data_IF_336719169609
#
_entry.id   IF_336719169609
#
_cell.length_a   1.000
_cell.length_b   1.000
_cell.length_c   1.000
_cell.angle_alpha   90.00
_cell.angle_beta   90.00
_cell.angle_gamma   90.00
#
_symmetry.space_group_name_H-M   'P 1'
#
loop_
_entity.id
_entity.type
_entity.pdbx_description
1 polymer ?
#
# COMPACT_ATOMS: atom_id res chain seq x y z
N UNK A 1 7.59 -9.81 -12.21
CA UNK A 1 7.68 -10.42 -10.79
C UNK A 1 8.96 -9.89 -10.12
N UNK A 2 9.29 -8.98 -10.12
CA UNK A 2 10.67 -9.03 -9.23
C UNK A 2 10.43 -9.93 -8.19
N UNK A 3 11.60 -10.52 -7.91
CA UNK A 3 11.81 -11.10 -6.35
C UNK A 3 12.98 -10.79 -5.66
N UNK A 4 13.10 -10.39 -4.49
CA UNK A 4 14.07 -10.38 -3.77
C UNK A 4 14.61 -11.58 -2.72
N UNK A 5 15.56 -12.17 -3.19
CA UNK A 5 15.94 -13.41 -2.06
C UNK A 5 17.57 -13.00 -1.02
N UNK A 6 17.70 -13.75 -0.21
CA UNK A 6 18.60 -13.74 0.97
C UNK A 6 19.08 -15.56 0.91
N UNK A 7 20.75 -14.96 1.05
CA UNK A 7 21.70 -16.21 1.06
C UNK A 7 21.34 -16.97 -0.51
N UNK A 8 21.90 -16.43 -1.27
CA UNK A 8 21.39 -17.21 -2.26
C UNK A 8 23.46 -17.66 -3.24
N UNK A 9 23.15 -18.56 -3.62
CA UNK A 9 24.05 -18.87 -4.48
C UNK A 9 23.50 -19.30 -6.03
N UNK A 10 24.34 -18.20 -6.60
CA UNK A 10 24.17 -18.38 -7.90
C UNK A 10 24.98 -18.75 -8.81
N UNK A 11 24.14 -19.55 -10.01
CA UNK A 11 24.80 -20.82 -11.03
C UNK A 11 24.15 -20.31 -12.14
N UNK A 12 25.32 -19.72 -13.01
CA UNK A 12 25.48 -18.98 -14.38
C UNK A 12 25.58 -20.26 -15.75
N UNK A 13 24.56 -20.60 -16.56
CA UNK A 13 25.16 -21.49 -17.48
C UNK A 13 26.38 -21.32 -18.34
N UNK A 14 27.25 -21.88 -17.75
CA UNK A 14 28.51 -21.95 -19.16
C UNK A 14 27.92 -22.83 -20.47
N UNK A 15 28.36 -22.43 -21.52
CA UNK A 15 28.80 -22.95 -22.45
C UNK A 15 28.90 -24.49 -22.76
N UNK A 16 28.43 -25.78 -21.93
CA UNK A 16 28.25 -26.59 -21.74
C UNK A 16 27.67 -27.34 -20.74
N UNK A 17 27.36 -28.31 -20.46
CA UNK A 17 26.16 -29.47 -19.39
C UNK A 17 26.86 -29.16 -18.45
N UNK A 18 27.80 -28.75 -18.30
CA UNK A 18 28.14 -28.33 -16.75
C UNK A 18 27.69 -26.82 -16.33
N UNK A 19 26.71 -26.71 -15.46
CA UNK A 19 26.37 -25.37 -14.81
C UNK A 19 27.49 -25.16 -13.20
N UNK A 20 28.20 -24.22 -13.70
CA UNK A 20 29.21 -23.76 -12.21
C UNK A 20 28.48 -22.88 -11.68
N UNK A 21 28.40 -22.73 -10.16
CA UNK A 21 28.27 -22.40 -9.13
C UNK A 21 28.94 -20.74 -9.06
N UNK A 22 28.76 -19.98 -9.09
CA UNK A 22 29.28 -18.53 -9.63
C UNK A 22 29.69 -17.92 -8.50
N UNK A 23 29.12 -18.03 -7.36
CA UNK A 23 28.78 -17.01 -6.09
C UNK A 23 27.76 -16.76 -5.27
N UNK A 24 28.29 -16.76 -4.05
CA UNK A 24 27.48 -16.96 -2.70
C UNK A 24 27.24 -15.20 -2.67
N UNK A 25 25.66 -14.72 -2.31
CA UNK A 25 24.93 -13.44 -2.28
C UNK A 25 24.53 -13.54 -0.63
N UNK A 26 24.61 -12.71 0.12
CA UNK A 26 23.61 -12.39 1.46
C UNK A 26 22.29 -11.89 0.84
N UNK A 27 22.42 -11.28 -0.52
CA UNK A 27 20.98 -10.45 -0.68
C UNK A 27 21.03 -10.55 -1.74
N UNK A 28 20.33 -10.87 -3.00
CA UNK A 28 20.35 -10.94 -4.22
C UNK A 28 18.68 -10.41 -5.21
N UNK A 29 19.19 -9.36 -5.72
CA UNK A 29 17.56 -9.03 -6.28
C UNK A 29 16.88 -9.50 -7.68
N UNK A 30 16.09 -9.62 -8.46
CA UNK A 30 15.89 -10.83 -9.75
C UNK A 30 14.69 -10.03 -10.44
N UNK A 31 15.46 -9.08 -11.51
CA UNK A 31 14.18 -8.33 -11.77
C UNK A 31 13.46 -9.59 -12.66
N UNK A 32 11.53 -8.95 -12.97
CA UNK A 32 10.75 -9.83 -12.95
C UNK A 32 10.56 -10.34 -14.28
N UNK A 33 11.35 -9.59 -15.21
CA UNK A 33 11.35 -9.99 -16.74
C UNK A 33 12.27 -11.20 -17.32
N UNK A 34 13.32 -11.60 -16.36
CA UNK A 34 14.07 -12.65 -16.04
C UNK A 34 13.49 -13.71 -16.02
N UNK A 35 12.15 -13.75 -14.93
CA UNK A 35 12.10 -15.34 -13.95
C UNK A 35 11.41 -16.01 -15.09
N UNK A 36 11.61 -17.62 -15.11
CA UNK A 36 11.30 -18.28 -16.30
C UNK A 36 10.37 -19.31 -15.28
N UNK A 37 11.02 -19.52 -14.58
CA UNK A 37 10.36 -20.59 -13.52
C UNK A 37 10.83 -20.50 -12.20
N UNK A 38 9.76 -20.88 -11.23
CA UNK A 38 9.78 -20.46 -9.68
C UNK A 38 9.98 -22.30 -9.09
N UNK A 39 10.99 -22.84 -8.33
CA UNK A 39 10.87 -24.18 -7.80
C UNK A 39 10.26 -23.95 -6.13
N UNK A 40 9.28 -23.75 -6.18
CA UNK A 40 8.35 -24.37 -4.80
C UNK A 40 8.32 -25.70 -4.26
N UNK A 41 8.97 -25.19 -3.18
CA UNK A 41 9.30 -26.46 -2.35
C UNK A 41 7.99 -27.68 -2.05
N UNK A 42 8.12 -28.50 -2.23
CA UNK A 42 7.29 -30.19 -2.27
C UNK A 42 5.94 -30.27 -1.01
N UNK A 43 6.58 -29.49 -0.02
CA UNK A 43 5.93 -29.49 1.51
C UNK A 43 5.03 -28.37 1.54
N UNK A 44 5.63 -27.42 0.18
CA UNK A 44 4.24 -26.51 0.44
C UNK A 44 2.99 -26.94 -0.18
N UNK A 45 1.51 -26.81 0.56
CA UNK A 45 0.38 -26.61 0.08
C UNK A 45 -0.13 -25.05 -0.56
N UNK A 46 -0.05 -25.32 -2.16
CA UNK A 46 0.23 -24.15 -2.93
C UNK A 46 -1.59 -23.53 -2.44
N UNK A 47 -2.46 -24.33 -2.42
CA UNK A 47 -3.82 -23.95 -2.80
C UNK A 47 -4.30 -23.66 -1.04
N UNK A 48 -3.76 -23.74 -0.27
CA UNK A 48 -3.50 -23.46 1.52
C UNK A 48 -3.10 -22.03 1.51
N UNK A 49 -1.77 -22.21 0.80
CA UNK A 49 -0.83 -20.55 1.20
C UNK A 49 -1.56 -19.72 0.30
N UNK A 50 -2.14 -19.97 -1.30
CA UNK A 50 -2.84 -19.17 -1.66
C UNK A 50 -4.39 -18.65 -1.14
N UNK A 51 -4.93 -19.17 -0.42
CA UNK A 51 -6.46 -19.31 0.35
C UNK A 51 -5.59 -18.19 1.60
N UNK A 52 -4.41 -18.31 2.26
CA UNK A 52 -4.25 -17.53 3.18
C UNK A 52 -3.72 -15.92 2.97
N UNK A 53 -2.94 -16.25 1.84
CA UNK A 53 -2.99 -14.69 0.77
C UNK A 53 -4.07 -14.25 0.85
N UNK A 54 -4.71 -14.51 0.17
CA UNK A 54 -6.38 -13.79 0.14
C UNK A 54 -7.28 -13.31 0.86
N UNK A 55 -7.23 -14.60 2.37
CA UNK A 55 -7.63 -13.84 3.61
C UNK A 55 -7.20 -12.93 4.07
N UNK A 56 -5.92 -12.74 4.38
CA UNK A 56 -4.62 -11.04 4.74
C UNK A 56 -4.99 -10.24 3.99
N UNK A 57 -4.85 -10.41 2.63
CA UNK A 57 -5.66 -9.26 1.89
C UNK A 57 -6.89 -8.76 1.97
N UNK A 58 -7.94 -9.23 2.43
CA UNK A 58 -9.51 -9.22 2.38
C UNK A 58 -9.50 -8.63 3.97
N UNK A 59 -8.74 -9.27 5.00
CA UNK A 59 -8.85 -9.00 5.98
C UNK A 59 -8.37 -7.29 6.56
N UNK A 60 -7.63 -7.18 5.81
CA UNK A 60 -6.70 -5.48 5.75
C UNK A 60 -7.84 -4.76 4.97
N UNK A 61 -8.43 -5.12 4.04
CA UNK A 61 -9.63 -4.57 3.34
C UNK A 61 -10.77 -4.37 4.10
N UNK A 62 -10.82 -4.79 5.35
CA UNK A 62 -12.05 -4.80 6.30
C UNK A 62 -11.61 -3.39 7.46
N UNK A 63 -10.61 -3.10 7.68
CA UNK A 63 -10.43 -2.20 8.48
C UNK A 63 -9.73 -0.59 8.02
N UNK A 64 -9.95 -0.51 7.07
CA UNK A 64 -10.17 0.80 6.17
C UNK A 64 -11.33 1.41 5.86
N UNK A 65 -12.70 0.90 6.22
CA UNK A 65 -14.00 1.22 5.91
C UNK A 65 -14.24 1.44 7.37
N UNK A 66 -13.53 1.80 8.28
CA UNK A 66 -13.85 3.00 9.29
C UNK A 66 -15.08 4.09 8.67
N UNK A 67 -16.19 3.86 8.91
CA UNK A 67 -17.33 4.90 8.74
C UNK A 67 -16.65 5.98 9.49
N UNK A 68 -16.55 7.43 8.84
CA UNK A 68 -15.75 8.49 9.40
C UNK A 68 -16.42 8.42 10.88
N UNK A 69 -15.82 8.73 11.89
CA UNK A 69 -16.41 8.16 13.46
C UNK A 69 -17.06 9.22 13.29
N UNK A 70 -18.69 9.15 13.78
CA UNK A 70 -19.88 10.32 13.93
C UNK A 70 -19.16 11.60 14.33
N UNK A 71 -18.53 11.44 15.29
CA UNK A 71 -17.46 12.23 15.97
C UNK A 71 -16.83 13.51 14.82
N UNK A 72 -16.59 12.91 14.19
CA UNK A 72 -15.69 13.47 12.74
C UNK A 72 -16.80 14.49 12.02
N UNK A 73 -17.82 13.87 11.89
CA UNK A 73 -18.97 14.47 10.69
C UNK A 73 -19.46 15.41 11.72
N UNK A 74 -19.56 15.31 13.10
CA UNK A 74 -20.56 16.39 13.98
C UNK A 74 -18.86 17.76 13.74
N UNK A 75 -18.23 17.07 14.34
CA UNK A 75 -16.89 18.50 14.32
C UNK A 75 -17.08 19.40 12.65
N UNK A 76 -17.11 18.52 11.71
CA UNK A 76 -17.20 18.78 10.18
C UNK A 76 -17.99 20.12 10.47
N UNK A 77 -19.23 19.54 10.39
CA UNK A 77 -20.96 20.45 10.51
C UNK A 77 -20.42 21.43 11.40
N UNK A 78 -20.10 21.55 12.72
CA UNK A 78 -19.97 22.96 13.50
C UNK A 78 -18.92 23.82 12.72
N UNK A 79 -18.08 23.24 12.01
CA UNK A 79 -17.24 23.96 12.05
C UNK A 79 -17.37 25.24 10.24
N UNK A 80 -18.31 24.20 8.88
CA UNK A 80 -18.96 24.92 8.48
C UNK A 80 -20.33 26.00 8.84
N UNK A 81 -20.67 25.56 10.15
CA UNK A 81 -21.87 26.65 10.75
C UNK A 81 -21.04 27.95 10.70
N UNK A 82 -19.62 27.34 11.84
CA UNK A 82 -19.46 28.93 12.56
C UNK A 82 -18.81 29.82 11.16
N UNK A 83 -18.24 29.24 10.48
CA UNK A 83 -17.18 29.81 9.02
C UNK A 83 -18.58 30.68 8.54
N UNK A 84 -19.99 29.99 8.17
CA UNK A 84 -21.36 30.86 7.24
C UNK A 84 -21.63 31.87 8.51
N UNK A 85 -21.65 31.63 9.64
CA UNK A 85 -22.33 32.78 10.77
C UNK A 85 -20.95 34.18 10.89
N UNK A 86 -19.75 33.65 10.54
CA UNK A 86 -18.58 34.91 10.38
C UNK A 86 -18.94 35.71 9.23
N UNK A 87 -18.70 35.07 8.06
CA UNK A 87 -19.27 35.57 7.08
C UNK A 87 -20.40 36.50 6.58
N UNK A 88 -21.74 36.00 7.55
CA UNK A 88 -22.75 36.60 7.71
C UNK A 88 -22.48 38.05 8.87
N UNK A 89 -21.72 38.15 9.51
CA UNK A 89 -21.36 39.09 10.62
C UNK A 89 -20.28 40.13 9.67
N UNK A 90 -19.55 39.11 9.11
CA UNK A 90 -18.79 40.33 8.07
C UNK A 90 -19.29 41.20 7.09
N UNK A 91 -20.24 40.69 6.66
CA UNK A 91 -20.77 41.12 5.43
C UNK A 91 -22.08 42.16 6.00
N UNK A 92 -22.20 41.92 7.09
CA UNK A 92 -23.72 43.03 8.00
C UNK A 92 -22.51 44.18 8.10
N UNK A 93 -21.63 43.94 9.32
CA UNK A 93 -20.42 44.90 9.37
C UNK A 93 -19.67 45.77 8.34
N UNK A 94 -20.17 45.64 7.40
CA UNK A 94 -19.40 46.55 6.42
C UNK A 94 -21.08 47.29 5.69
N UNK A 95 -22.10 47.53 6.13
CA UNK A 95 -22.93 48.18 5.91
C UNK A 95 -23.65 48.89 6.47
N UNK A 96 -22.46 50.00 7.10
CA UNK A 96 -23.01 51.63 7.53
C UNK A 96 -22.30 52.71 6.75
N UNK A 97 -22.73 53.38 5.83
CA UNK A 97 -22.17 54.37 5.08
C UNK A 97 -22.01 55.43 6.08
N UNK A 98 -20.98 55.62 6.44
CA UNK A 98 -20.74 57.64 6.63
C UNK A 98 -22.10 58.32 5.90
N UNK A 99 -23.06 58.81 6.90
CA UNK A 99 -23.28 59.82 6.13
C UNK A 99 -23.07 61.38 6.43
N UNK A 100 -22.46 61.80 5.78
CA UNK A 100 -21.55 63.48 5.34
C UNK A 100 -22.07 64.05 6.53
#
# INVERSE_FOLDING_TARGET
>A
MNVDMANVTLTVPTSGDAASPVGRFEQFHIQGRQVRYVHVPDDVDMMAALKQKLEELQGSRGQSDSKPSGMLVLKTRQLREKILRQKEKRLLGRGRPRQP
#
